data_IF_662597671170
#
_entry.id   IF_662597671170
#
_cell.length_a   1.000
_cell.length_b   1.000
_cell.length_c   1.000
_cell.angle_alpha   90.00
_cell.angle_beta   90.00
_cell.angle_gamma   90.00
#
_symmetry.space_group_name_H-M   'P 1'
#
loop_
_entity.id
_entity.type
_entity.pdbx_description
1 polymer ?
#
# COMPACT_ATOMS: atom_id res chain seq x y z
N UNK A 1 15.02 21.67 7.80
CA UNK A 1 15.22 20.32 7.98
C UNK A 1 14.34 19.34 7.91
N UNK A 2 14.11 18.34 6.53
CA UNK A 2 12.92 17.20 6.55
C UNK A 2 13.82 16.16 7.13
N UNK A 3 13.52 15.14 7.97
CA UNK A 3 14.20 13.78 7.92
C UNK A 3 12.73 12.95 7.96
N UNK A 4 12.89 11.65 7.44
CA UNK A 4 12.11 10.64 7.28
C UNK A 4 13.17 9.77 5.99
N UNK A 5 11.58 8.70 5.82
CA UNK A 5 12.31 7.69 4.60
C UNK A 5 12.45 8.27 3.28
N UNK A 6 13.01 7.97 2.53
CA UNK A 6 13.14 7.91 0.89
C UNK A 6 13.37 6.60 0.42
N UNK A 7 12.35 6.14 -0.69
CA UNK A 7 12.61 4.63 -1.00
C UNK A 7 12.00 4.68 -2.26
N UNK A 8 11.54 3.28 -3.08
CA UNK A 8 10.49 3.10 -4.26
C UNK A 8 8.92 2.86 -3.44
N UNK A 9 8.19 3.23 -3.80
CA UNK A 9 6.94 2.70 -3.61
C UNK A 9 6.25 1.85 -4.57
N UNK A 10 5.88 0.63 -4.18
CA UNK A 10 5.20 -0.40 -5.38
C UNK A 10 3.88 -0.52 -4.66
N UNK A 11 2.62 -0.09 -5.31
CA UNK A 11 1.56 1.07 -5.38
C UNK A 11 0.84 -0.53 -5.92
N UNK A 12 0.05 -1.14 -5.51
CA UNK A 12 -1.03 -1.67 -6.84
C UNK A 12 -2.41 -1.84 -5.86
N UNK A 13 -3.61 -1.61 -7.01
CA UNK A 13 -4.45 -1.02 -6.64
C UNK A 13 -5.00 -2.29 -6.92
N UNK A 14 -6.17 -2.71 -5.93
CA UNK A 14 -7.45 -3.50 -5.49
C UNK A 14 -8.84 -2.79 -5.66
N UNK A 15 -9.59 -3.08 -6.71
CA UNK A 15 -10.69 -2.14 -7.15
C UNK A 15 -12.14 -2.80 -5.96
N UNK A 16 -11.65 -3.64 -5.05
CA UNK A 16 -12.86 -3.95 -4.04
C UNK A 16 -12.49 -3.59 -2.46
N UNK A 17 -12.99 -3.98 -1.85
CA UNK A 17 -12.75 -3.40 -0.44
C UNK A 17 -12.49 -5.34 0.31
N UNK A 18 -10.98 -4.82 0.99
CA UNK A 18 -10.64 -5.59 1.85
C UNK A 18 -11.67 -6.09 3.13
N UNK A 19 -12.17 -5.76 3.41
CA UNK A 19 -13.20 -6.26 4.22
C UNK A 19 -14.48 -7.34 3.64
N UNK A 20 -14.71 -7.23 2.08
CA UNK A 20 -15.68 -8.53 1.68
C UNK A 20 -14.81 -9.87 1.66
N UNK A 21 -13.81 -9.99 2.14
CA UNK A 21 -12.73 -10.93 1.54
C UNK A 21 -11.91 -11.39 3.10
N UNK A 22 -12.08 -10.30 3.57
CA UNK A 22 -11.49 -11.08 5.16
C UNK A 22 -12.78 -11.23 6.49
N UNK A 23 -12.80 -12.79 6.42
CA UNK A 23 -13.52 -13.00 7.39
C UNK A 23 -13.14 -13.33 8.91
N UNK A 24 -14.17 -12.06 9.66
CA UNK A 24 -13.54 -11.99 11.49
C UNK A 24 -13.28 -13.48 11.99
N UNK A 25 -14.31 -14.67 11.81
CA UNK A 25 -14.35 -15.75 12.42
C UNK A 25 -12.89 -16.55 11.74
N UNK A 26 -12.11 -16.49 10.96
CA UNK A 26 -11.09 -16.90 10.65
C UNK A 26 -9.86 -16.35 10.51
N UNK A 27 -9.76 -15.12 11.01
CA UNK A 27 -8.47 -14.59 11.31
C UNK A 27 -7.34 -15.30 11.88
N UNK A 28 -7.29 -16.34 12.48
CA UNK A 28 -6.21 -17.11 13.27
C UNK A 28 -5.55 -17.72 11.94
N UNK A 29 -6.27 -18.27 10.79
CA UNK A 29 -5.66 -18.99 9.43
C UNK A 29 -6.60 -17.82 8.41
N UNK A 30 -5.97 -16.71 8.20
CA UNK A 30 -5.96 -15.64 6.97
C UNK A 30 -5.36 -16.14 5.72
N UNK A 31 -6.38 -16.64 5.35
CA UNK A 31 -6.08 -17.22 3.70
C UNK A 31 -6.84 -16.09 2.41
N UNK A 32 -5.86 -15.15 1.78
CA UNK A 32 -7.35 -14.23 1.17
C UNK A 32 -5.88 -14.15 -0.56
N UNK A 33 -6.63 -13.96 -1.31
CA UNK A 33 -6.60 -13.34 -2.53
C UNK A 33 -6.51 -12.43 -3.24
N UNK A 34 -6.11 -11.73 -4.42
CA UNK A 34 -6.50 -10.25 -4.27
C UNK A 34 -6.10 -9.98 -5.92
N UNK A 35 -7.04 -9.89 -7.10
CA UNK A 35 -6.77 -9.33 -8.72
C UNK A 35 -6.13 -8.24 -8.71
N UNK A 36 -4.95 -7.40 -8.51
CA UNK A 36 -4.91 -6.33 -8.81
C UNK A 36 -5.47 -5.85 -9.97
N UNK A 37 -5.84 -4.57 -10.30
CA UNK A 37 -5.84 -4.20 -12.30
C UNK A 37 -4.47 -3.16 -12.13
N UNK A 38 -3.46 -2.50 -11.18
CA UNK A 38 -2.73 -1.61 -11.71
C UNK A 38 -1.41 -2.03 -10.38
N UNK A 39 -0.10 -2.06 -11.40
CA UNK A 39 0.79 -2.40 -10.06
C UNK A 39 1.82 -0.81 -10.84
N UNK A 40 2.10 0.30 -10.14
CA UNK A 40 2.65 1.17 -10.26
C UNK A 40 3.89 1.59 -9.47
N UNK A 41 5.04 1.95 -9.82
CA UNK A 41 6.24 2.18 -9.13
C UNK A 41 6.64 3.29 -9.12
N UNK A 42 6.85 4.50 -7.73
CA UNK A 42 6.83 5.64 -7.75
C UNK A 42 8.37 5.43 -6.47
N UNK A 43 8.69 6.67 -6.67
CA UNK A 43 9.82 7.52 -5.83
C UNK A 43 8.75 7.83 -4.62
N UNK A 44 9.30 7.44 -3.85
CA UNK A 44 8.19 8.05 -2.33
C UNK A 44 9.38 7.94 -1.34
N UNK A 45 8.65 7.34 0.30
CA UNK A 45 8.83 7.77 1.44
C UNK A 45 8.92 9.51 1.79
N UNK A 46 8.68 9.67 3.22
CA UNK A 46 7.73 10.48 3.84
C UNK A 46 8.95 11.56 3.98
N UNK A 47 10.08 11.44 3.75
CA UNK A 47 10.85 12.83 3.58
C UNK A 47 10.72 13.24 1.82
N UNK A 48 10.63 12.31 1.20
CA UNK A 48 10.94 12.56 -0.32
C UNK A 48 9.73 13.37 -0.59
N UNK A 49 8.56 12.46 0.00
CA UNK A 49 7.02 13.14 -0.66
C UNK A 49 6.57 14.36 0.41
N UNK A 50 7.58 14.66 1.60
CA UNK A 50 6.91 16.05 1.82
C UNK A 50 7.86 16.93 1.49
N UNK A 51 9.23 16.49 0.83
CA UNK A 51 10.31 17.35 0.34
C UNK A 51 9.95 18.04 -1.25
N UNK A 52 9.15 17.10 -1.74
CA UNK A 52 8.48 17.64 -3.13
C UNK A 52 7.59 18.49 -3.30
N UNK A 53 6.75 18.66 -2.04
CA UNK A 53 5.77 19.34 -1.78
C UNK A 53 5.87 20.45 -1.30
N UNK A 54 6.70 20.97 -1.21
CA UNK A 54 7.51 21.96 -0.62
C UNK A 54 7.72 23.38 -2.15
#
# INVERSE_FOLDING_TARGET
MISGSIAYDYIMKFDGKFSEHILPNQLDHLNVGFTISNLQKTTGGTAHNIAYSL
#
